data_IF_187185015194
#
_entry.id   IF_187185015194
#
_cell.length_a   1.000
_cell.length_b   1.000
_cell.length_c   1.000
_cell.angle_alpha   90.00
_cell.angle_beta   90.00
_cell.angle_gamma   90.00
#
_symmetry.space_group_name_H-M   'P 1'
#
loop_
_entity.id
_entity.type
_entity.pdbx_description
1 polymer ?
#
# COMPACT_ATOMS: atom_id res chain seq x y z
N UNK A 1 -1.44 -78.47 -85.86
CA UNK A 1 -2.15 -77.76 -84.68
C UNK A 1 -1.36 -78.71 -83.66
N UNK A 2 -0.44 -77.83 -82.77
CA UNK A 2 0.09 -78.27 -81.45
C UNK A 2 -0.82 -78.65 -80.06
N UNK A 3 -0.49 -80.01 -80.08
CA UNK A 3 -1.68 -80.38 -78.96
C UNK A 3 -0.23 -80.62 -77.67
N UNK A 4 -0.65 -79.32 -76.55
CA UNK A 4 -0.26 -79.63 -75.46
C UNK A 4 -0.45 -80.94 -74.96
N UNK A 5 0.63 -82.00 -73.82
CA UNK A 5 0.66 -82.85 -73.35
C UNK A 5 -0.04 -82.63 -71.89
N UNK A 6 -0.63 -83.68 -71.72
CA UNK A 6 -1.63 -83.73 -70.15
C UNK A 6 -1.07 -83.17 -69.17
N UNK A 7 0.21 -83.59 -69.19
CA UNK A 7 1.31 -82.55 -67.80
C UNK A 7 1.09 -80.97 -67.89
N UNK A 8 1.40 -80.49 -69.12
CA UNK A 8 1.11 -78.96 -69.22
C UNK A 8 -0.60 -78.64 -69.03
N UNK A 9 -1.31 -79.04 -69.69
CA UNK A 9 -2.87 -79.21 -69.11
C UNK A 9 -3.16 -78.75 -67.51
N UNK A 10 -2.75 -80.22 -67.23
CA UNK A 10 -2.35 -80.08 -65.43
C UNK A 10 -1.97 -78.83 -64.38
N UNK A 11 -0.80 -78.71 -65.03
CA UNK A 11 0.03 -77.33 -64.51
C UNK A 11 -0.69 -76.38 -64.85
N UNK A 12 -0.84 -76.09 -66.14
CA UNK A 12 -1.93 -74.75 -66.32
C UNK A 12 -3.34 -75.05 -65.85
N UNK A 13 -3.46 -75.55 -65.37
CA UNK A 13 -5.20 -75.84 -64.40
C UNK A 13 -4.42 -75.33 -62.93
N UNK A 14 -3.79 -76.01 -62.22
CA UNK A 14 -2.69 -75.43 -61.06
C UNK A 14 -2.23 -73.96 -61.10
N UNK A 15 -1.50 -73.64 -61.74
CA UNK A 15 -1.04 -71.70 -62.23
C UNK A 15 -2.62 -71.22 -62.01
N UNK A 16 -4.05 -71.45 -62.56
CA UNK A 16 -4.97 -71.08 -62.60
C UNK A 16 -5.29 -70.52 -61.26
N UNK A 17 -5.53 -71.94 -60.53
CA UNK A 17 -6.05 -72.54 -59.17
C UNK A 17 -5.24 -71.59 -58.14
N UNK A 18 -4.00 -71.93 -58.40
CA UNK A 18 -2.96 -70.29 -57.49
C UNK A 18 -3.16 -69.69 -57.72
N UNK A 19 -2.91 -68.78 -58.93
CA UNK A 19 -3.69 -67.38 -59.10
C UNK A 19 -5.20 -66.73 -58.45
N UNK A 20 -6.66 -67.84 -58.40
CA UNK A 20 -7.22 -67.56 -58.38
C UNK A 20 -7.33 -67.20 -56.36
N UNK A 21 -6.82 -68.34 -55.76
CA UNK A 21 -6.62 -68.29 -54.37
C UNK A 21 -6.10 -67.17 -54.20
N UNK A 22 -4.86 -66.87 -54.56
CA UNK A 22 -4.13 -65.56 -54.49
C UNK A 22 -5.07 -64.43 -54.50
N UNK A 23 -5.59 -63.68 -55.56
CA UNK A 23 -6.29 -63.07 -55.49
C UNK A 23 -7.74 -62.74 -54.83
N UNK A 24 -8.03 -64.21 -54.67
CA UNK A 24 -9.16 -64.26 -53.39
C UNK A 24 -8.21 -64.15 -51.59
N UNK A 25 -7.11 -64.23 -51.72
CA UNK A 25 -6.17 -63.88 -50.28
C UNK A 25 -6.25 -62.37 -50.10
N UNK A 26 -5.88 -61.52 -51.20
CA UNK A 26 -5.84 -59.98 -51.63
C UNK A 26 -7.08 -59.67 -51.17
N UNK A 27 -7.76 -60.09 -51.21
CA UNK A 27 -9.52 -59.24 -51.65
C UNK A 27 -9.55 -59.38 -49.84
N UNK A 28 -9.33 -60.70 -49.43
CA UNK A 28 -9.93 -60.67 -48.24
C UNK A 28 -8.75 -59.64 -47.06
N UNK A 29 -8.00 -59.98 -47.70
CA UNK A 29 -6.65 -58.78 -46.85
C UNK A 29 -7.23 -57.22 -46.53
N UNK A 30 -7.43 -57.21 -47.95
CA UNK A 30 -8.21 -55.66 -48.31
C UNK A 30 -9.65 -55.52 -47.58
N UNK A 31 -10.81 -56.24 -47.58
CA UNK A 31 -11.75 -56.29 -46.87
C UNK A 31 -11.47 -55.94 -45.11
N UNK A 32 -10.16 -56.92 -44.99
CA UNK A 32 -10.07 -56.62 -43.29
C UNK A 32 -9.64 -55.41 -43.00
N UNK A 33 -8.87 -54.98 -43.65
CA UNK A 33 -8.09 -53.42 -43.89
C UNK A 33 -9.12 -52.37 -44.18
N UNK A 34 -10.38 -52.52 -44.88
CA UNK A 34 -11.46 -51.46 -44.43
C UNK A 34 -12.36 -51.85 -43.36
N UNK A 35 -12.82 -52.56 -43.08
CA UNK A 35 -13.40 -53.27 -41.62
C UNK A 35 -12.58 -52.16 -40.37
N UNK A 36 -11.10 -52.50 -40.55
CA UNK A 36 -10.74 -51.71 -39.44
C UNK A 36 -10.23 -50.16 -39.65
N UNK A 37 -10.32 -50.13 -40.90
CA UNK A 37 -10.69 -48.16 -40.95
C UNK A 37 -11.97 -47.84 -40.95
N UNK A 38 -13.24 -48.34 -40.94
CA UNK A 38 -13.93 -48.29 -40.28
C UNK A 38 -14.44 -48.19 -39.02
N UNK A 39 -13.83 -48.99 -38.32
CA UNK A 39 -14.05 -49.65 -37.31
C UNK A 39 -13.25 -48.15 -36.40
N UNK A 40 -11.92 -47.79 -36.82
CA UNK A 40 -11.49 -46.85 -36.46
C UNK A 40 -11.86 -45.25 -37.04
N UNK A 41 -12.33 -44.81 -37.40
CA UNK A 41 -13.68 -43.63 -37.82
C UNK A 41 -14.47 -43.62 -36.90
N UNK A 42 -15.36 -44.88 -36.38
CA UNK A 42 -16.97 -44.80 -35.73
C UNK A 42 -15.71 -44.30 -34.51
N UNK A 43 -14.66 -44.77 -34.33
CA UNK A 43 -13.70 -44.44 -32.44
C UNK A 43 -13.70 -43.18 -32.45
N UNK A 44 -13.47 -42.65 -33.75
CA UNK A 44 -12.95 -40.89 -33.51
C UNK A 44 -14.27 -40.06 -33.60
N UNK A 45 -15.28 -40.47 -34.12
CA UNK A 45 -16.29 -39.98 -34.26
C UNK A 45 -17.04 -39.71 -32.86
N UNK A 46 -17.28 -40.99 -32.09
CA UNK A 46 -17.59 -41.40 -30.59
C UNK A 46 -16.41 -40.24 -29.96
N UNK A 47 -15.18 -40.37 -30.09
CA UNK A 47 -14.35 -39.41 -29.13
C UNK A 47 -14.53 -38.16 -29.85
N UNK A 48 -15.34 -37.54 -31.03
CA UNK A 48 -15.21 -36.50 -31.16
C UNK A 48 -16.58 -35.95 -30.54
N UNK A 49 -17.67 -36.69 -30.08
CA UNK A 49 -18.96 -35.91 -29.57
C UNK A 49 -18.63 -36.35 -28.24
N UNK A 50 -18.29 -37.04 -27.70
CA UNK A 50 -17.69 -36.90 -25.99
C UNK A 50 -16.58 -35.84 -25.70
N UNK A 51 -15.71 -35.21 -26.74
CA UNK A 51 -15.17 -34.26 -26.19
C UNK A 51 -16.29 -32.79 -26.75
N UNK A 52 -17.28 -32.73 -27.75
CA UNK A 52 -17.97 -31.69 -27.51
C UNK A 52 -18.91 -31.47 -26.56
N UNK A 53 -19.52 -32.96 -25.96
CA UNK A 53 -20.00 -32.63 -24.11
C UNK A 53 -19.47 -32.36 -23.21
N UNK A 54 -18.23 -32.73 -23.09
CA UNK A 54 -17.54 -31.97 -21.83
C UNK A 54 -17.15 -30.81 -22.31
N UNK A 55 -17.10 -29.98 -23.35
CA UNK A 55 -17.00 -28.65 -24.06
C UNK A 55 -17.97 -27.80 -23.53
N UNK A 56 -19.65 -28.19 -23.89
CA UNK A 56 -20.72 -28.06 -23.59
C UNK A 56 -21.06 -27.86 -21.90
N UNK A 57 -20.24 -28.68 -21.24
CA UNK A 57 -20.54 -28.78 -19.85
C UNK A 57 -19.61 -27.83 -18.98
N UNK A 58 -18.21 -27.59 -19.72
CA UNK A 58 -17.69 -26.42 -19.35
C UNK A 58 -17.96 -25.10 -19.72
N UNK A 59 -18.82 -24.83 -20.99
CA UNK A 59 -19.45 -23.74 -20.91
C UNK A 59 -20.43 -23.26 -19.74
N UNK A 60 -20.88 -24.49 -19.42
CA UNK A 60 -22.31 -24.77 -18.30
C UNK A 60 -21.89 -23.70 -17.21
N UNK A 61 -20.61 -24.35 -16.87
CA UNK A 61 -19.64 -23.96 -15.63
C UNK A 61 -19.68 -22.80 -15.65
N UNK A 62 -18.73 -22.63 -16.72
CA UNK A 62 -18.52 -21.39 -16.78
C UNK A 62 -19.52 -19.90 -16.49
N UNK A 63 -20.71 -20.21 -17.09
CA UNK A 63 -21.54 -19.76 -17.12
C UNK A 63 -22.21 -19.27 -15.56
N UNK A 64 -21.96 -20.38 -14.87
CA UNK A 64 -22.34 -20.95 -13.40
C UNK A 64 -21.21 -20.12 -12.47
N UNK A 65 -19.96 -20.38 -12.71
CA UNK A 65 -19.32 -18.86 -12.35
C UNK A 65 -19.22 -17.46 -12.10
N UNK A 66 -20.10 -17.26 -13.22
CA UNK A 66 -19.59 -15.78 -13.77
C UNK A 66 -21.20 -15.23 -13.08
N UNK A 67 -22.38 -16.02 -13.22
CA UNK A 67 -23.11 -15.68 -12.01
C UNK A 67 -23.18 -15.37 -10.76
N UNK A 68 -22.15 -16.15 -9.96
CA UNK A 68 -22.02 -16.11 -8.78
C UNK A 68 -21.12 -15.07 -8.23
N UNK A 69 -19.99 -14.90 -9.51
CA UNK A 69 -19.01 -13.61 -9.48
C UNK A 69 -19.86 -12.24 -9.34
N UNK A 70 -20.67 -12.49 -10.03
CA UNK A 70 -21.91 -11.05 -10.08
C UNK A 70 -22.45 -11.24 -8.73
N UNK A 71 -23.24 -12.04 -7.91
CA UNK A 71 -23.36 -12.50 -7.01
C UNK A 71 -22.70 -11.81 -6.00
N UNK A 72 -21.69 -12.00 -5.76
CA UNK A 72 -20.68 -11.25 -5.03
C UNK A 72 -20.25 -9.89 -5.01
N UNK A 73 -20.29 -9.88 -6.58
CA UNK A 73 -20.46 -8.10 -6.29
C UNK A 73 -21.26 -7.32 -5.33
N UNK A 74 -22.48 -7.76 -6.04
CA UNK A 74 -23.89 -7.21 -5.43
C UNK A 74 -23.62 -7.09 -3.93
N UNK A 75 -23.66 -8.24 -3.35
CA UNK A 75 -23.31 -8.74 -1.70
C UNK A 75 -22.29 -7.89 -1.35
N UNK A 76 -21.21 -7.43 -2.36
CA UNK A 76 -20.23 -6.65 -1.85
C UNK A 76 -20.34 -4.90 -1.58
N UNK A 77 -21.34 -4.63 -2.56
CA UNK A 77 -21.57 -3.63 -3.07
C UNK A 77 -22.79 -2.97 -1.90
N UNK A 78 -23.61 -3.79 -1.79
CA UNK A 78 -24.41 -3.77 -0.82
C UNK A 78 -23.90 -3.41 0.67
N UNK A 79 -23.06 -4.74 0.97
CA UNK A 79 -21.89 -4.13 2.38
C UNK A 79 -21.65 -2.69 2.45
N UNK A 80 -20.80 -2.58 1.24
CA UNK A 80 -20.32 -0.86 1.28
C UNK A 80 -20.90 0.18 1.72
N UNK A 81 -22.29 -0.06 0.99
CA UNK A 81 -23.52 1.46 1.14
C UNK A 81 -23.85 0.87 2.16
N UNK A 82 -24.22 0.04 3.03
CA UNK A 82 -24.33 -0.23 4.78
C UNK A 82 -23.04 0.24 5.30
N UNK A 83 -22.19 0.03 5.33
CA UNK A 83 -20.59 0.57 6.22
C UNK A 83 -20.71 2.24 5.88
N UNK A 84 -20.87 2.91 4.38
CA UNK A 84 -20.79 4.11 4.60
C UNK A 84 -21.69 5.12 5.51
N UNK A 85 -23.42 4.16 5.25
CA UNK A 85 -23.86 4.62 6.31
C UNK A 85 -23.90 5.00 7.88
N UNK A 86 -23.67 3.52 8.32
CA UNK A 86 -22.95 3.25 9.54
C UNK A 86 -22.05 4.30 9.76
N UNK A 87 -20.91 4.21 8.77
CA UNK A 87 -19.86 5.17 9.09
C UNK A 87 -20.36 6.90 9.25
N UNK A 88 -20.93 7.47 8.15
CA UNK A 88 -21.67 8.47 8.39
C UNK A 88 -22.58 8.76 9.49
N UNK A 89 -23.20 7.95 10.46
CA UNK A 89 -24.24 7.91 11.22
C UNK A 89 -23.17 8.21 12.67
N UNK A 90 -22.57 7.28 12.95
CA UNK A 90 -21.05 7.52 13.77
C UNK A 90 -20.46 8.54 13.60
N UNK A 91 -19.70 9.15 12.85
CA UNK A 91 -19.21 10.14 12.24
C UNK A 91 -20.42 11.68 12.59
N UNK A 92 -21.62 11.54 12.73
CA UNK A 92 -22.82 12.79 12.97
C UNK A 92 -23.04 12.35 14.74
N UNK A 93 -22.61 11.10 15.60
CA UNK A 93 -22.81 11.32 16.93
C UNK A 93 -21.40 11.35 17.69
N UNK A 94 -20.76 11.20 17.11
CA UNK A 94 -19.01 11.72 17.43
C UNK A 94 -18.94 13.30 17.37
N UNK A 95 -19.58 14.21 16.43
CA UNK A 95 -19.70 15.08 16.06
C UNK A 95 -20.74 15.82 17.37
N UNK A 96 -21.72 15.26 17.65
CA UNK A 96 -22.60 16.29 18.42
C UNK A 96 -22.05 15.65 19.74
N UNK A 97 -21.43 14.57 20.29
CA UNK A 97 -20.64 14.70 21.60
C UNK A 97 -19.91 15.23 21.52
N UNK A 98 -18.38 15.57 21.03
CA UNK A 98 -17.97 16.30 20.88
C UNK A 98 -18.43 17.90 21.19
N UNK A 99 -19.64 18.37 20.75
CA UNK A 99 -20.03 19.32 21.12
C UNK A 99 -21.01 19.53 22.75
N UNK A 100 -21.55 18.38 23.18
CA UNK A 100 -22.23 18.34 24.53
C UNK A 100 -20.83 18.18 25.25
N UNK A 101 -19.93 18.30 25.48
CA UNK A 101 -18.96 17.47 26.47
C UNK A 101 -18.48 19.08 26.83
N UNK A 102 -17.48 19.92 26.24
CA UNK A 102 -17.35 21.05 26.86
C UNK A 102 -18.68 21.87 27.75
N UNK A 103 -19.72 21.89 27.00
CA UNK A 103 -21.20 22.55 27.63
C UNK A 103 -21.09 22.34 29.03
N UNK A 104 -21.01 20.93 29.29
CA UNK A 104 -20.95 20.12 30.14
C UNK A 104 -20.03 20.48 31.35
N UNK A 105 -18.75 20.51 30.70
CA UNK A 105 -17.82 21.17 31.20
C UNK A 105 -17.74 22.62 31.93
N UNK A 106 -18.54 23.21 31.24
CA UNK A 106 -18.48 24.48 31.46
C UNK A 106 -19.51 24.71 32.48
N UNK A 107 -20.46 24.03 32.68
CA UNK A 107 -21.72 23.76 33.92
C UNK A 107 -21.06 23.22 35.20
N UNK A 108 -19.81 22.58 34.64
CA UNK A 108 -19.19 21.87 36.19
C UNK A 108 -18.33 23.14 36.72
N UNK A 109 -16.94 22.79 35.87
CA UNK A 109 -15.90 24.08 36.75
C UNK A 109 -16.33 25.46 35.89
N UNK A 110 -16.89 25.58 35.24
CA UNK A 110 -16.99 27.38 34.21
C UNK A 110 -17.67 28.44 35.50
N UNK A 111 -18.28 27.69 36.33
CA UNK A 111 -19.25 28.95 36.92
C UNK A 111 -18.94 28.33 38.54
N UNK A 112 -18.57 27.34 38.72
CA UNK A 112 -18.11 26.97 40.52
C UNK A 112 -16.55 27.90 40.61
N UNK A 113 -15.65 27.33 39.70
CA UNK A 113 -14.41 28.28 39.86
C UNK A 113 -14.40 29.79 39.97
N UNK A 114 -14.84 30.69 39.49
CA UNK A 114 -14.70 32.21 39.22
C UNK A 114 -15.63 32.80 40.10
N UNK A 115 -16.85 31.55 40.79
CA UNK A 115 -17.61 32.43 41.90
C UNK A 115 -16.65 32.54 43.25
N UNK A 116 -16.10 31.16 43.47
CA UNK A 116 -15.05 30.72 44.63
C UNK A 116 -13.86 31.67 43.95
N UNK A 117 -13.01 31.86 43.35
CA UNK A 117 -12.22 33.17 42.84
C UNK A 117 -12.51 34.25 43.41
N UNK A 118 -14.15 34.80 42.72
CA UNK A 118 -14.59 35.77 43.34
C UNK A 118 -14.63 35.92 45.22
N UNK A 119 -15.17 34.93 45.29
CA UNK A 119 -15.44 34.93 46.48
C UNK A 119 -14.03 35.11 47.46
N UNK A 120 -12.75 34.41 46.74
CA UNK A 120 -11.36 34.95 47.61
C UNK A 120 -11.07 35.84 47.41
N UNK A 121 -11.18 36.62 46.00
CA UNK A 121 -10.82 37.82 45.43
C UNK A 121 -11.53 39.09 46.48
N UNK A 122 -13.03 38.90 46.41
CA UNK A 122 -13.58 39.74 47.08
C UNK A 122 -13.61 39.54 48.71
N UNK A 123 -13.26 38.25 49.31
CA UNK A 123 -12.61 38.62 50.69
C UNK A 123 -11.47 39.44 50.81
N UNK A 124 -10.40 39.16 49.79
CA UNK A 124 -9.27 39.54 49.28
C UNK A 124 -9.38 41.36 49.80
N UNK A 125 -10.28 42.01 48.71
CA UNK A 125 -10.68 43.15 48.70
C UNK A 125 -10.97 43.67 49.95
N UNK A 126 -10.72 43.67 50.61
CA UNK A 126 -11.29 43.79 51.76
C UNK A 126 -9.50 44.81 52.75
N UNK A 127 -8.62 44.15 52.35
CA UNK A 127 -7.29 44.49 52.12
C UNK A 127 -6.64 44.66 51.19
N UNK A 128 -7.01 46.17 51.45
CA UNK A 128 -6.10 46.96 50.56
C UNK A 128 -4.89 46.78 50.44
N UNK A 129 -3.83 45.81 50.04
CA UNK A 129 -2.34 45.77 49.41
C UNK A 129 -2.37 46.62 48.73
N UNK A 130 -1.80 48.03 48.86
CA UNK A 130 -0.99 49.08 48.27
C UNK A 130 -0.19 48.46 47.35
N UNK A 131 -0.49 48.31 45.79
CA UNK A 131 0.58 47.75 44.78
C UNK A 131 1.46 48.33 44.54
N UNK A 132 2.14 49.77 45.36
CA UNK A 132 2.69 50.82 45.69
C UNK A 132 4.10 49.79 45.92
N UNK A 133 3.78 48.90 47.38
CA UNK A 133 4.47 47.83 47.56
C UNK A 133 5.18 46.56 47.24
N UNK A 134 4.64 46.20 45.72
CA UNK A 134 4.94 45.17 45.17
C UNK A 134 5.52 45.44 44.01
N UNK A 135 5.21 46.37 43.42
CA UNK A 135 6.00 47.13 42.43
C UNK A 135 6.86 48.41 42.70
N UNK A 136 8.47 48.38 43.10
CA UNK A 136 9.15 49.39 43.17
C UNK A 136 9.55 49.80 41.88
N UNK A 137 9.41 50.76 40.85
CA UNK A 137 9.78 51.13 40.12
C UNK A 137 11.06 51.12 40.18
N UNK A 138 11.95 50.66 39.21
CA UNK A 138 13.04 51.16 39.50
C UNK A 138 13.72 52.02 38.34
N UNK A 139 14.26 52.99 38.58
CA UNK A 139 14.63 53.89 37.87
C UNK A 139 15.72 53.87 36.65
N UNK A 140 15.51 54.26 35.51
CA UNK A 140 15.87 53.98 34.45
C UNK A 140 17.40 54.11 34.14
N UNK A 141 18.09 54.94 35.39
CA UNK A 141 19.51 55.22 35.71
C UNK A 141 20.36 53.91 36.41
N UNK A 142 19.62 52.81 37.50
CA UNK A 142 19.72 51.90 37.45
C UNK A 142 19.94 50.41 36.81
N UNK A 143 19.23 50.80 35.64
CA UNK A 143 19.12 49.80 34.35
C UNK A 143 20.45 50.22 33.61
N UNK A 144 20.60 51.25 33.27
CA UNK A 144 21.91 52.01 32.51
C UNK A 144 23.20 51.64 33.39
N UNK A 145 23.15 51.67 34.87
CA UNK A 145 24.71 51.22 35.43
C UNK A 145 25.26 50.07 35.29
N UNK A 146 23.68 48.96 35.49
CA UNK A 146 24.30 47.68 35.26
C UNK A 146 24.58 47.35 33.75
N UNK A 147 24.27 47.97 32.65
CA UNK A 147 24.42 47.99 31.01
C UNK A 147 26.14 48.19 31.10
N UNK A 148 26.58 49.20 31.91
CA UNK A 148 28.21 50.36 31.24
C UNK A 148 29.03 49.36 32.39
N UNK A 149 28.67 48.68 33.24
CA UNK A 149 29.40 47.80 34.04
C UNK A 149 29.92 46.47 33.18
N UNK A 150 29.21 46.30 32.14
CA UNK A 150 29.49 45.12 31.42
C UNK A 150 30.33 44.84 30.09
N UNK A 151 31.06 46.34 30.19
CA UNK A 151 31.78 46.46 29.05
C UNK A 151 33.43 47.16 28.69
N UNK A 152 34.16 46.89 29.97
CA UNK A 152 35.34 47.69 30.12
C UNK A 152 36.02 46.13 30.90
N UNK A 153 37.26 45.22 30.44
CA UNK A 153 38.08 44.83 30.95
C UNK A 153 38.86 43.96 29.72
N UNK A 154 39.80 43.61 29.00
CA UNK A 154 40.90 43.06 28.45
C UNK A 154 41.99 42.97 28.91
N UNK A 155 42.30 41.74 29.83
CA UNK A 155 43.53 40.57 29.59
C UNK A 155 43.96 40.93 30.99
N UNK A 156 44.68 39.51 31.34
CA UNK A 156 45.79 39.51 32.51
C UNK A 156 45.21 39.54 34.18
N UNK A 157 44.71 38.16 34.40
CA UNK A 157 45.12 37.85 35.86
C UNK A 157 43.87 37.71 36.96
N UNK A 158 42.99 36.26 36.74
CA UNK A 158 42.38 35.60 37.52
C UNK A 158 41.49 36.21 38.37
N UNK A 159 40.48 35.54 39.24
CA UNK A 159 39.84 34.49 38.86
C UNK A 159 37.84 34.70 39.16
N UNK A 160 37.48 33.72 38.34
CA UNK A 160 35.88 33.35 38.39
C UNK A 160 35.06 34.71 37.63
N UNK A 161 34.33 33.88 37.01
CA UNK A 161 32.99 34.33 37.06
C UNK A 161 32.58 35.29 35.53
N UNK A 162 32.55 34.74 34.43
CA UNK A 162 31.52 34.96 33.29
C UNK A 162 31.69 34.18 32.31
N UNK A 163 31.31 32.68 32.01
CA UNK A 163 31.47 31.97 30.88
C UNK A 163 30.06 32.74 30.76
N UNK A 164 30.05 33.77 29.70
CA UNK A 164 29.29 33.08 28.15
C UNK A 164 28.87 31.54 28.33
N UNK A 165 26.85 31.69 28.57
CA UNK A 165 26.91 30.04 28.54
C UNK A 165 27.00 29.51 27.34
N UNK A 166 28.56 28.63 27.00
CA UNK A 166 28.77 28.01 26.23
C UNK A 166 27.16 26.78 25.79
N UNK A 167 26.39 27.22 25.43
CA UNK A 167 25.22 26.65 24.52
C UNK A 167 25.99 25.88 23.94
N UNK A 168 26.46 25.00 24.38
CA UNK A 168 27.04 23.50 23.46
C UNK A 168 25.72 23.34 21.89
N UNK A 169 26.20 24.14 21.67
CA UNK A 169 26.06 23.77 19.99
C UNK A 169 25.07 22.41 19.71
N UNK A 170 23.92 21.91 19.78
CA UNK A 170 24.05 20.47 19.57
C UNK A 170 24.01 20.36 18.56
N UNK A 171 25.28 19.00 18.47
CA UNK A 171 25.79 19.10 16.77
C UNK A 171 24.75 18.17 16.48
N UNK A 172 24.26 18.88 15.24
CA UNK A 172 22.85 18.74 14.96
C UNK A 172 22.72 17.01 14.45
N UNK A 173 22.06 16.69 14.48
CA UNK A 173 22.07 15.03 14.56
C UNK A 173 21.64 14.37 13.32
N UNK A 174 21.03 15.65 12.88
CA UNK A 174 20.84 15.29 11.11
C UNK A 174 21.50 16.10 10.21
N UNK A 175 21.86 15.31 9.18
CA UNK A 175 22.54 16.14 8.05
C UNK A 175 21.86 17.45 7.59
N UNK A 176 22.23 18.06 7.49
CA UNK A 176 21.94 20.12 6.90
C UNK A 176 20.51 19.77 5.38
N UNK A 177 21.35 18.82 4.99
CA UNK A 177 20.88 18.78 3.26
C UNK A 177 19.90 18.10 3.50
N UNK A 178 19.45 16.34 3.81
CA UNK A 178 19.08 15.13 4.37
C UNK A 178 17.94 15.50 5.05
N UNK A 179 18.19 15.74 6.18
CA UNK A 179 17.50 16.24 7.33
C UNK A 179 17.53 14.60 7.95
N UNK A 180 18.60 13.88 7.71
CA UNK A 180 18.37 12.56 8.30
C UNK A 180 19.29 12.39 9.27
N UNK A 181 18.76 11.45 10.32
CA UNK A 181 20.02 10.73 11.27
C UNK A 181 21.36 9.67 10.66
N UNK A 182 21.96 9.50 11.62
CA UNK A 182 22.85 8.29 11.27
C UNK A 182 22.35 7.00 10.78
N UNK A 183 20.85 6.67 11.47
CA UNK A 183 20.30 5.50 11.34
C UNK A 183 19.10 6.00 9.47
N UNK A 184 19.41 6.82 9.05
CA UNK A 184 18.79 7.23 7.74
C UNK A 184 17.34 7.51 7.96
N UNK A 185 16.18 7.43 8.91
CA UNK A 185 15.79 8.20 9.58
C UNK A 185 15.28 9.50 9.87
N UNK A 186 14.19 10.14 9.69
CA UNK A 186 13.86 11.47 9.61
C UNK A 186 13.51 12.01 11.06
N UNK A 187 13.66 13.10 11.54
CA UNK A 187 13.65 13.79 12.83
C UNK A 187 11.95 13.53 12.76
N UNK A 188 11.35 12.92 14.19
CA UNK A 188 9.71 12.63 14.63
C UNK A 188 8.81 13.85 14.72
N UNK A 189 9.27 14.86 14.64
CA UNK A 189 8.42 16.07 14.32
C UNK A 189 7.75 16.23 12.51
N UNK A 190 8.87 15.46 11.91
CA UNK A 190 8.89 15.98 10.69
C UNK A 190 8.00 14.78 10.51
N UNK A 191 6.44 15.10 9.91
CA UNK A 191 4.82 13.94 9.19
C UNK A 191 5.30 14.01 7.72
N UNK A 192 4.85 12.67 7.44
CA UNK A 192 5.08 11.62 6.60
C UNK A 192 5.34 12.78 4.91
N UNK A 193 4.27 13.68 5.23
CA UNK A 193 3.68 14.74 4.17
C UNK A 193 5.13 15.47 3.70
N UNK A 194 5.42 16.06 4.89
CA UNK A 194 6.54 16.93 4.96
C UNK A 194 7.79 16.43 4.56
N UNK A 195 8.45 14.96 4.51
CA UNK A 195 9.14 13.99 4.09
C UNK A 195 9.25 13.92 2.77
N UNK A 196 8.18 13.38 2.15
CA UNK A 196 7.87 13.40 0.71
C UNK A 196 7.96 14.87 0.28
N UNK A 197 7.59 16.06 0.83
CA UNK A 197 7.85 17.19 -0.03
C UNK A 197 9.14 17.57 0.18
N UNK A 198 9.92 17.41 0.71
CA UNK A 198 11.78 17.34 1.34
C UNK A 198 12.50 16.41 0.26
N UNK A 199 11.82 15.20 0.14
CA UNK A 199 12.28 14.26 -0.81
C UNK A 199 12.30 14.60 -2.14
N UNK A 200 11.12 15.49 -2.68
CA UNK A 200 10.97 15.82 -4.04
C UNK A 200 11.42 17.24 -4.14
N UNK A 201 11.85 18.02 -3.28
CA UNK A 201 12.46 18.99 -3.51
C UNK A 201 14.09 18.87 -3.58
N UNK A 202 14.70 17.83 -2.60
CA UNK A 202 16.07 17.48 -2.96
C UNK A 202 16.33 16.52 -4.42
N UNK A 203 15.35 16.56 -5.28
CA UNK A 203 15.44 15.86 -6.59
C UNK A 203 16.12 16.68 -7.53
N UNK A 204 14.78 17.89 -7.16
CA UNK A 204 14.88 18.76 -8.43
C UNK A 204 15.81 20.21 -8.38
N UNK A 205 17.19 20.03 -7.02
CA UNK A 205 18.00 21.01 -7.09
C UNK A 205 19.59 19.89 -7.09
N UNK A 206 20.00 19.83 -8.01
CA UNK A 206 21.05 19.40 -8.84
C UNK A 206 22.15 20.34 -7.77
N UNK A 207 23.53 19.27 -7.31
CA UNK A 207 24.18 19.54 -6.48
C UNK A 207 25.14 20.74 -7.24
N UNK A 208 25.62 21.87 -6.93
CA UNK A 208 26.66 22.78 -7.71
C UNK A 208 27.57 22.47 -6.63
N UNK A 209 29.00 21.96 -7.71
CA UNK A 209 29.95 20.99 -7.22
C UNK A 209 30.88 22.91 -6.99
N UNK A 210 31.08 23.58 -5.91
CA UNK A 210 31.85 24.38 -6.05
C UNK A 210 33.04 24.56 -6.49
N UNK A 211 33.42 24.89 -7.99
CA UNK A 211 34.93 24.26 -8.50
C UNK A 211 35.75 25.07 -7.61
N UNK A 212 37.27 23.96 -6.87
CA UNK A 212 38.56 24.49 -6.43
C UNK A 212 38.87 24.90 -7.76
N UNK A 213 39.01 26.43 -8.12
CA UNK A 213 40.42 26.84 -8.30
C UNK A 213 41.66 25.89 -7.81
N UNK A 214 42.05 25.08 -8.75
CA UNK A 214 43.57 24.74 -8.29
C UNK A 214 43.87 26.31 -8.67
N UNK A 215 45.03 26.37 -7.47
CA UNK A 215 46.89 27.25 -7.84
C UNK A 215 47.54 26.41 -8.15
#
# INVERSE_FOLDING_TARGET
MYVLSRKQQNMMKEIKKVKQEWNMDQKLILRAKLNEMKAKNDLIQRKKDILKEENDKLKTKEQDWKTKENEWKTKENELKSKLQVNFRFLRKMAKKWKKKMPANKHKRYGVKKPEELGNILGSAGNKNMDLSEICTVLDKKYMESLKSESTKVKDEGLPGESSTMEVDKPQFRYHPRTLRNEHGNYPNWMNSKAIKKHKAKLKRRPFKKRAIKKK
#
